data_IF_522738521521
#
_entry.id   IF_522738521521
#
_cell.length_a   1.000
_cell.length_b   1.000
_cell.length_c   1.000
_cell.angle_alpha   90.00
_cell.angle_beta   90.00
_cell.angle_gamma   90.00
#
_symmetry.space_group_name_H-M   'P 1'
#
loop_
_entity.id
_entity.type
_entity.pdbx_description
1 polymer ?
#
# COMPACT_ATOMS: atom_id res chain seq x y z
N UNK A 1 11.79 15.57 11.25
CA UNK A 1 12.49 13.92 10.35
C UNK A 1 13.25 14.76 9.43
N UNK A 2 12.37 15.71 8.25
CA UNK A 2 12.99 16.20 6.98
C UNK A 2 14.36 16.76 7.46
N UNK A 3 14.90 17.18 8.36
CA UNK A 3 16.40 18.23 8.15
C UNK A 3 17.55 16.95 8.45
N UNK A 4 17.46 15.93 8.85
CA UNK A 4 18.90 14.90 8.87
C UNK A 4 19.02 14.43 7.71
N UNK A 5 18.12 13.83 6.50
CA UNK A 5 18.11 13.91 5.20
C UNK A 5 18.43 14.48 4.03
N UNK A 6 18.17 15.38 4.78
CA UNK A 6 18.88 16.92 3.42
C UNK A 6 20.36 17.09 3.69
N UNK A 7 20.80 17.31 5.40
CA UNK A 7 22.25 17.25 5.69
C UNK A 7 22.85 15.63 5.15
N UNK A 8 22.58 14.89 4.88
CA UNK A 8 23.09 13.66 4.98
C UNK A 8 23.46 13.50 3.51
N UNK A 9 22.21 13.61 2.56
CA UNK A 9 22.51 14.21 1.33
C UNK A 9 23.65 14.92 0.56
N UNK A 10 23.50 16.11 1.68
CA UNK A 10 24.77 17.23 1.03
C UNK A 10 26.21 16.67 1.51
N UNK A 11 26.04 15.83 2.62
CA UNK A 11 27.41 15.00 3.48
C UNK A 11 28.41 14.12 1.96
N UNK A 12 27.26 13.24 1.42
CA UNK A 12 27.07 12.10 0.33
C UNK A 12 27.49 12.87 -1.01
N UNK A 13 26.88 13.59 -1.40
CA UNK A 13 27.54 14.46 -2.58
C UNK A 13 28.76 14.91 -2.70
N UNK A 14 28.71 15.99 -1.42
CA UNK A 14 30.14 16.59 -1.23
C UNK A 14 31.02 15.10 -1.57
N UNK A 15 30.97 14.05 -0.57
CA UNK A 15 32.09 12.71 -0.69
C UNK A 15 32.21 12.23 -2.16
N UNK A 16 31.26 12.13 -2.87
CA UNK A 16 31.24 11.92 -4.53
C UNK A 16 31.97 12.46 -5.19
N UNK A 17 31.77 13.82 -5.12
CA UNK A 17 32.15 15.03 -5.92
C UNK A 17 34.03 14.79 -5.05
N UNK A 18 34.54 14.42 -3.96
CA UNK A 18 35.73 14.25 -3.30
C UNK A 18 36.57 13.11 -4.09
N UNK A 19 35.16 11.89 -3.85
CA UNK A 19 36.30 10.67 -4.24
C UNK A 19 36.52 10.76 -6.29
N UNK A 20 35.64 11.13 -6.66
CA UNK A 20 35.74 11.53 -8.53
C UNK A 20 36.82 12.58 -8.70
N UNK A 21 37.78 13.46 -7.85
CA UNK A 21 38.65 13.91 -7.61
C UNK A 21 40.09 13.17 -7.48
N UNK A 22 39.81 11.91 -6.85
CA UNK A 22 41.16 11.56 -6.30
C UNK A 22 40.97 10.15 -7.60
N UNK A 23 42.20 10.34 -8.22
CA UNK A 23 42.57 9.23 -9.81
C UNK A 23 43.12 7.99 -9.12
N UNK A 24 41.69 7.36 -8.34
CA UNK A 24 42.01 6.04 -7.49
C UNK A 24 41.78 5.10 -8.80
N UNK A 25 42.13 3.84 -9.19
CA UNK A 25 41.64 3.45 -9.88
C UNK A 25 40.99 2.36 -10.23
N UNK A 26 40.68 1.94 -8.77
CA UNK A 26 39.76 1.06 -8.45
C UNK A 26 38.05 0.90 -8.29
N UNK A 27 37.60 1.59 -8.76
CA UNK A 27 36.56 2.37 -8.02
C UNK A 27 34.79 2.14 -8.99
N UNK A 28 35.26 1.54 -9.61
CA UNK A 28 33.57 1.28 -10.27
C UNK A 28 32.30 1.01 -9.45
N UNK A 29 32.70 0.11 -9.00
CA UNK A 29 31.89 -0.46 -7.55
C UNK A 29 31.35 0.58 -6.46
N UNK A 30 32.25 0.99 -6.51
CA UNK A 30 32.46 2.20 -4.97
C UNK A 30 31.59 3.19 -5.40
N UNK A 31 31.62 3.77 -7.06
CA UNK A 31 30.96 4.94 -7.28
C UNK A 31 29.69 4.60 -7.74
N UNK A 32 29.40 3.27 -8.14
CA UNK A 32 27.65 2.96 -8.52
C UNK A 32 26.73 2.43 -6.58
N UNK A 33 27.88 2.30 -6.52
CA UNK A 33 27.46 1.83 -4.94
C UNK A 33 26.82 3.24 -3.98
N UNK A 34 27.35 3.87 -4.41
CA UNK A 34 27.20 5.77 -3.46
C UNK A 34 26.36 6.51 -4.33
N UNK A 35 26.13 6.63 -5.47
CA UNK A 35 25.14 6.34 -6.28
C UNK A 35 24.24 5.68 -6.40
N UNK A 36 23.50 4.79 -6.21
CA UNK A 36 22.74 3.55 -5.20
C UNK A 36 21.82 4.14 -4.18
N UNK A 37 22.98 4.54 -3.07
CA UNK A 37 22.60 5.37 -1.95
C UNK A 37 22.03 6.52 -1.72
N UNK A 38 22.54 7.40 -2.61
CA UNK A 38 21.88 8.93 -3.27
C UNK A 38 20.68 8.77 -3.30
N UNK A 39 20.24 7.99 -4.39
CA UNK A 39 18.82 7.95 -5.10
C UNK A 39 17.48 7.48 -3.88
N UNK A 40 18.57 6.68 -3.09
CA UNK A 40 17.82 5.46 -2.21
C UNK A 40 17.31 7.02 -1.27
N UNK A 41 18.22 7.57 -0.22
CA UNK A 41 17.70 8.79 0.03
C UNK A 41 16.68 9.88 0.11
N UNK A 42 16.80 10.43 -1.74
CA UNK A 42 15.96 11.11 -2.40
C UNK A 42 14.69 10.45 -2.24
N UNK A 43 14.89 9.12 -2.77
CA UNK A 43 13.34 8.32 -2.67
C UNK A 43 12.64 8.75 -1.34
N UNK A 44 13.14 8.53 -0.39
CA UNK A 44 13.28 8.40 1.09
C UNK A 44 12.13 9.66 1.31
N UNK A 45 13.03 10.81 0.99
CA UNK A 45 12.80 12.41 1.44
C UNK A 45 11.80 12.89 1.04
N UNK A 46 11.16 12.15 -0.75
CA UNK A 46 10.17 12.56 -1.36
C UNK A 46 8.98 11.82 -0.68
N UNK A 47 8.94 10.74 -0.13
CA UNK A 47 7.98 10.06 0.27
C UNK A 47 7.43 10.43 1.72
N UNK A 48 8.36 10.80 2.50
CA UNK A 48 8.13 11.38 3.94
C UNK A 48 7.73 12.74 3.73
N UNK A 49 8.01 13.72 2.60
CA UNK A 49 7.30 14.81 2.57
C UNK A 49 6.13 14.54 2.00
N UNK A 50 5.82 13.89 1.16
CA UNK A 50 4.72 13.03 0.94
C UNK A 50 3.58 12.90 1.57
N UNK A 51 4.34 12.11 2.75
CA UNK A 51 3.47 11.57 3.69
C UNK A 51 2.75 12.96 4.83
N UNK A 52 3.85 13.41 4.84
CA UNK A 52 3.25 14.68 5.71
C UNK A 52 2.69 16.34 5.17
N UNK A 53 2.68 16.21 4.17
CA UNK A 53 1.73 16.84 3.30
C UNK A 53 0.15 15.98 3.39
N UNK A 54 -0.16 14.50 3.13
CA UNK A 54 -0.99 14.37 2.77
C UNK A 54 -1.75 14.17 4.56
N UNK A 55 -1.17 14.05 5.65
CA UNK A 55 -1.27 13.93 6.98
C UNK A 55 -1.74 15.29 7.26
N UNK A 56 -0.86 16.41 6.69
CA UNK A 56 -1.69 17.57 7.45
C UNK A 56 -3.24 18.15 6.79
N UNK A 57 -3.25 17.50 5.32
CA UNK A 57 -4.19 17.74 4.34
C UNK A 57 -5.30 16.55 5.54
N UNK A 58 -5.13 15.54 5.90
CA UNK A 58 -6.05 14.48 6.78
C UNK A 58 -6.87 15.31 7.50
N UNK A 59 -5.88 15.84 8.28
CA UNK A 59 -6.39 16.59 9.87
C UNK A 59 -7.13 18.07 9.48
N UNK A 60 -6.86 18.54 7.86
CA UNK A 60 -7.53 19.38 8.12
C UNK A 60 -9.14 19.10 7.49
N UNK A 61 -9.43 17.91 6.71
CA UNK A 61 -10.60 17.29 6.60
C UNK A 61 -11.43 16.81 6.95
N UNK A 62 -10.97 15.94 8.52
CA UNK A 62 -11.83 15.63 9.38
C UNK A 62 -12.59 17.01 10.21
N UNK A 63 -12.64 17.79 9.28
CA UNK A 63 -13.79 18.82 9.85
C UNK A 63 -14.74 19.34 8.70
N UNK A 64 -14.51 18.79 7.57
CA UNK A 64 -15.54 18.86 6.72
C UNK A 64 -16.38 17.98 6.10
N UNK A 65 -17.70 18.39 6.56
CA UNK A 65 -18.83 17.14 6.20
C UNK A 65 -19.14 16.89 5.01
N UNK A 66 -18.82 17.96 3.98
CA UNK A 66 -19.23 17.33 2.60
C UNK A 66 -18.51 17.36 1.27
N UNK A 67 -17.94 16.10 1.31
CA UNK A 67 -16.76 15.90 0.33
C UNK A 67 -17.94 15.18 -0.92
N UNK A 68 -18.09 16.14 -1.32
CA UNK A 68 -19.19 15.99 -2.85
C UNK A 68 -17.81 16.13 -3.82
N UNK A 69 -18.08 14.54 -4.68
CA UNK A 69 -16.80 14.16 -5.95
C UNK A 69 -17.96 14.20 -6.66
N UNK A 70 -17.09 14.74 -7.72
CA UNK A 70 -17.54 15.02 -9.56
C UNK A 70 -17.77 13.60 -10.09
N UNK A 71 -17.88 12.66 -8.97
CA UNK A 71 -17.68 11.05 -9.70
C UNK A 71 -18.32 11.07 -11.11
N UNK A 72 -17.61 10.43 -12.26
CA UNK A 72 -18.67 9.62 -13.18
C UNK A 72 -19.08 8.48 -13.18
N UNK A 73 -20.18 7.66 -12.72
CA UNK A 73 -20.58 6.69 -12.72
C UNK A 73 -20.39 6.08 -13.48
N UNK A 74 -20.32 4.60 -14.11
CA UNK A 74 -19.80 3.74 -15.46
C UNK A 74 -20.38 2.05 -14.98
N UNK A 75 -20.92 1.94 -16.41
CA UNK A 75 -20.85 0.20 -15.91
C UNK A 75 -19.73 -0.28 -16.62
N UNK A 76 -18.88 -0.94 -16.26
CA UNK A 76 -17.65 -1.16 -17.38
C UNK A 76 -17.58 -2.40 -17.77
N UNK A 77 -18.35 -3.19 -18.73
CA UNK A 77 -18.03 -4.19 -19.35
C UNK A 77 -16.91 -4.39 -19.97
N UNK A 78 -15.60 -4.36 -18.84
CA UNK A 78 -14.04 -4.90 -19.26
C UNK A 78 -14.44 -5.76 -20.52
N UNK A 79 -12.79 -5.73 -21.19
CA UNK A 79 -12.70 -7.21 -22.44
C UNK A 79 -12.92 -8.44 -21.76
N UNK A 80 -13.09 -8.52 -20.71
CA UNK A 80 -13.27 -9.94 -20.06
C UNK A 80 -14.80 -10.52 -20.43
N UNK A 81 -15.39 -12.01 -20.90
CA UNK A 81 -16.52 -12.02 -21.06
C UNK A 81 -17.41 -12.49 -20.45
N UNK A 82 -16.54 -12.58 -19.11
CA UNK A 82 -17.78 -12.63 -18.02
C UNK A 82 -18.42 -11.33 -17.76
N UNK A 83 -17.75 -10.26 -17.69
CA UNK A 83 -18.63 -9.11 -17.53
C UNK A 83 -19.24 -8.31 -18.23
N UNK A 84 -19.12 -9.04 -19.74
CA UNK A 84 -19.93 -9.02 -20.25
C UNK A 84 -21.95 -9.52 -20.01
N UNK A 85 -21.53 -10.44 -19.21
CA UNK A 85 -23.11 -11.18 -18.60
C UNK A 85 -23.25 -10.56 -17.79
N UNK A 86 -22.39 -10.59 -16.51
CA UNK A 86 -22.76 -9.63 -14.97
C UNK A 86 -21.83 -8.31 -14.74
N UNK A 87 -21.96 -7.10 -15.78
CA UNK A 87 -21.34 -5.55 -15.52
C UNK A 87 -21.20 -5.36 -14.20
N UNK A 88 -19.93 -4.90 -13.91
CA UNK A 88 -19.56 -4.07 -12.97
C UNK A 88 -19.83 -2.58 -12.88
N UNK A 89 -20.23 -2.31 -11.83
CA UNK A 89 -20.77 -1.08 -11.10
C UNK A 89 -19.65 -0.08 -11.07
N UNK A 90 -19.38 0.47 -11.71
CA UNK A 90 -17.96 1.40 -11.17
C UNK A 90 -18.43 2.79 -11.21
N UNK A 91 -17.59 3.48 -10.16
CA UNK A 91 -17.25 4.92 -9.69
C UNK A 91 -15.96 5.44 -10.40
N UNK A 92 -15.79 6.25 -11.50
CA UNK A 92 -14.49 7.20 -10.86
C UNK A 92 -14.36 8.39 -9.99
N UNK A 93 -13.29 8.04 -9.16
CA UNK A 93 -13.43 9.12 -8.13
C UNK A 93 -11.93 9.85 -8.62
N UNK A 94 -11.33 9.14 -8.90
CA UNK A 94 -9.94 10.16 -9.62
C UNK A 94 -8.87 9.40 -10.68
N UNK A 95 -8.50 10.28 -11.49
CA UNK A 95 -7.96 9.39 -12.74
C UNK A 95 -6.31 9.33 -12.24
N UNK A 96 -5.91 10.17 -11.60
CA UNK A 96 -4.30 10.41 -10.95
C UNK A 96 -4.38 10.95 -9.77
N UNK A 97 -3.89 9.76 -8.72
CA UNK A 97 -4.01 8.29 -9.12
C UNK A 97 -4.91 7.65 -9.47
N UNK A 98 -5.40 7.08 -10.15
CA UNK A 98 -7.14 6.24 -10.18
C UNK A 98 -7.43 5.70 -8.89
N UNK A 99 -8.48 6.28 -9.03
CA UNK A 99 -9.05 5.44 -7.59
C UNK A 99 -10.42 5.56 -8.05
N UNK A 100 -10.52 4.23 -7.84
CA UNK A 100 -12.40 3.40 -8.16
C UNK A 100 -12.91 3.48 -6.83
N UNK A 101 -14.42 3.47 -6.76
CA UNK A 101 -15.51 2.64 -6.19
C UNK A 101 -16.02 1.32 -7.04
N UNK A 102 -16.10 0.16 -6.66
CA UNK A 102 -16.82 -1.10 -7.48
C UNK A 102 -17.89 -1.50 -6.32
N UNK A 103 -19.27 -1.13 -7.23
CA UNK A 103 -20.10 -1.22 -6.17
C UNK A 103 -20.72 -2.94 -6.12
N UNK A 104 -21.29 -3.67 -5.40
CA UNK A 104 -21.83 -4.95 -5.43
C UNK A 104 -21.10 -5.96 -5.39
N UNK A 105 -19.25 -5.48 -5.39
CA UNK A 105 -18.38 -6.81 -5.85
C UNK A 105 -18.15 -7.71 -4.73
N UNK A 106 -18.91 -7.41 -3.23
CA UNK A 106 -19.19 -8.84 -1.86
C UNK A 106 -20.62 -8.87 -2.09
N UNK A 107 -20.74 -10.18 -2.24
CA UNK A 107 -22.45 -10.59 -1.94
C UNK A 107 -22.92 -10.21 -0.38
N UNK A 108 -24.16 -9.90 -0.16
CA UNK A 108 -24.42 -9.54 1.33
C UNK A 108 -24.47 -10.88 2.34
N UNK A 109 -23.92 -12.06 1.23
CA UNK A 109 -23.96 -13.49 2.00
C UNK A 109 -22.43 -13.50 2.80
N UNK A 110 -21.74 -13.02 2.60
CA UNK A 110 -20.06 -13.25 2.24
C UNK A 110 -19.82 -11.60 3.22
N UNK A 111 -20.39 -10.76 3.06
CA UNK A 111 -20.73 -10.06 4.17
C UNK A 111 -20.43 -10.31 5.45
N UNK A 112 -21.92 -11.00 5.41
CA UNK A 112 -21.94 -11.65 6.58
C UNK A 112 -21.58 -12.53 7.46
N UNK A 113 -20.99 -13.28 6.32
CA UNK A 113 -20.31 -14.56 7.34
C UNK A 113 -18.67 -13.71 7.24
N UNK A 114 -17.89 -12.68 6.62
CA UNK A 114 -16.82 -12.56 7.02
C UNK A 114 -16.97 -11.61 8.24
N UNK A 115 -18.18 -10.69 8.53
CA UNK A 115 -17.88 -9.31 9.45
C UNK A 115 -18.62 -11.30 10.62
N UNK A 116 -18.68 -12.09 10.77
CA UNK A 116 -19.31 -13.08 11.90
C UNK A 116 -17.81 -13.56 12.29
N UNK A 117 -16.69 -13.20 12.57
CA UNK A 117 -15.49 -13.51 12.41
C UNK A 117 -15.16 -12.74 13.96
N UNK A 118 -15.87 -11.87 14.56
CA UNK A 118 -15.79 -10.57 15.39
C UNK A 118 -15.19 -11.43 16.37
N UNK A 119 -14.68 -12.87 17.02
CA UNK A 119 -14.15 -13.05 17.98
C UNK A 119 -12.87 -14.23 18.10
N UNK A 120 -12.51 -13.47 16.35
CA UNK A 120 -11.41 -14.31 15.93
C UNK A 120 -10.10 -13.40 15.48
N UNK A 121 -10.72 -11.74 15.90
CA UNK A 121 -10.09 -10.48 15.50
C UNK A 121 -8.64 -10.68 16.77
N UNK A 122 -7.54 -9.92 16.34
CA UNK A 122 -6.42 -9.64 17.04
C UNK A 122 -6.29 -8.40 16.68
N UNK A 123 -5.65 -7.54 17.77
CA UNK A 123 -4.90 -6.29 17.37
C UNK A 123 -3.91 -6.49 16.63
N UNK A 124 -4.71 -5.18 15.89
CA UNK A 124 -3.34 -5.17 14.19
C UNK A 124 -2.08 -4.81 15.06
N UNK A 125 -1.31 -4.95 14.02
CA UNK A 125 0.13 -4.70 13.73
C UNK A 125 0.88 -4.34 12.53
N UNK A 126 1.85 -3.75 12.98
CA UNK A 126 2.47 -2.73 11.78
C UNK A 126 4.32 -2.79 11.93
N UNK A 127 4.67 -3.30 10.41
CA UNK A 127 6.16 -3.63 10.31
C UNK A 127 7.18 -2.88 10.85
N UNK A 128 7.90 -2.54 11.93
CA UNK A 128 9.21 -2.07 12.42
C UNK A 128 9.80 -1.91 11.67
N UNK A 129 10.28 -0.94 11.12
CA UNK A 129 11.29 -0.81 10.07
C UNK A 129 12.68 -0.64 10.80
N UNK A 130 12.56 -0.81 11.98
CA UNK A 130 14.35 -1.17 12.67
C UNK A 130 14.38 -2.79 13.13
N UNK A 131 13.62 -3.95 13.03
CA UNK A 131 13.37 -4.80 13.13
C UNK A 131 15.13 -6.03 12.97
N UNK A 132 15.42 -6.02 14.19
CA UNK A 132 16.93 -6.87 13.79
C UNK A 132 16.90 -8.37 13.61
N UNK A 133 15.61 -8.90 14.32
CA UNK A 133 15.43 -9.76 14.38
C UNK A 133 13.23 -10.47 14.05
N UNK A 134 13.05 -11.61 13.76
CA UNK A 134 11.87 -11.97 12.78
C UNK A 134 10.70 -11.91 13.89
N UNK A 135 11.47 -11.91 15.11
CA UNK A 135 10.44 -11.26 16.82
C UNK A 135 9.61 -10.01 16.66
N UNK A 136 11.25 -9.33 16.14
CA UNK A 136 11.08 -7.44 16.48
C UNK A 136 10.03 -7.10 15.28
N UNK A 137 10.02 -7.87 13.74
CA UNK A 137 9.22 -7.70 12.70
C UNK A 137 7.94 -6.80 12.69
N UNK A 138 7.09 -7.26 13.93
CA UNK A 138 5.62 -6.82 13.65
C UNK A 138 5.52 -6.33 15.41
N UNK A 139 4.96 -4.78 15.61
CA UNK A 139 4.42 -4.23 16.61
C UNK A 139 3.26 -3.09 16.53
N UNK A 140 2.99 -3.36 18.05
CA UNK A 140 2.07 -2.47 18.05
C UNK A 140 2.01 -1.15 18.00
N UNK A 141 1.42 -0.39 17.32
CA UNK A 141 1.10 0.88 16.95
C UNK A 141 0.26 2.02 16.97
N UNK A 142 0.09 3.40 17.40
CA UNK A 142 -0.62 4.33 17.65
C UNK A 142 -0.97 4.73 16.06
N UNK A 143 -0.17 4.31 15.19
CA UNK A 143 -0.58 4.70 13.94
C UNK A 143 -1.62 3.27 13.24
N UNK A 144 -2.06 2.72 14.01
CA UNK A 144 -2.78 1.76 13.59
C UNK A 144 -3.67 1.05 14.42
N UNK A 145 -4.21 1.65 14.92
CA UNK A 145 -5.47 1.26 15.98
C UNK A 145 -7.02 0.25 15.58
N UNK A 146 -6.63 -0.88 15.19
CA UNK A 146 -7.54 -1.94 14.59
C UNK A 146 -7.75 -3.00 15.22
N UNK A 147 -8.11 -4.13 14.94
CA UNK A 147 -8.49 -5.61 15.46
C UNK A 147 -8.77 -6.48 13.90
N UNK A 148 -7.83 -7.03 13.07
CA UNK A 148 -8.17 -7.67 12.24
C UNK A 148 -8.02 -9.30 12.19
N UNK A 149 -8.68 -10.10 11.26
CA UNK A 149 -8.88 -11.44 11.39
C UNK A 149 -7.79 -11.91 9.58
N UNK A 150 -7.42 -12.51 9.18
CA UNK A 150 -6.77 -13.28 7.77
C UNK A 150 -7.45 -14.31 7.19
N UNK A 151 -7.84 -14.53 6.46
CA UNK A 151 -7.79 -15.28 4.94
C UNK A 151 -6.77 -15.36 4.45
N UNK A 152 -6.42 -16.89 4.61
CA UNK A 152 -4.96 -16.93 4.12
C UNK A 152 -5.14 -16.87 2.27
N UNK A 153 -4.35 -16.71 1.50
CA UNK A 153 -4.64 -17.10 0.33
C UNK A 153 -4.82 -18.65 -0.23
N UNK A 154 -4.32 -18.99 0.36
CA UNK A 154 -4.56 -20.93 0.29
C UNK A 154 -5.85 -21.44 0.72
N UNK A 155 -6.54 -20.71 1.18
CA UNK A 155 -7.74 -20.86 2.21
C UNK A 155 -9.10 -21.88 0.67
N UNK A 156 -9.14 -22.91 1.83
CA UNK A 156 -10.35 -23.70 1.16
C UNK A 156 -11.81 -23.03 1.06
N UNK A 157 -12.38 -21.92 1.90
CA UNK A 157 -13.46 -20.98 2.10
C UNK A 157 -13.87 -20.95 0.52
N UNK A 158 -15.18 -21.54 0.07
CA UNK A 158 -15.69 -21.59 -1.37
C UNK A 158 -16.11 -20.39 -1.84
N UNK A 159 -16.54 -19.23 -1.04
CA UNK A 159 -16.98 -17.98 -1.04
C UNK A 159 -15.42 -16.58 -1.00
N UNK A 160 -14.77 -17.38 -0.26
CA UNK A 160 -13.44 -16.13 -0.98
C UNK A 160 -12.57 -16.71 -1.83
N UNK A 161 -12.90 -17.83 -2.24
CA UNK A 161 -12.25 -18.46 -3.95
C UNK A 161 -12.62 -17.58 -4.30
N UNK A 162 -14.38 -17.49 -4.45
CA UNK A 162 -15.07 -17.20 -5.30
C UNK A 162 -14.99 -15.58 -5.63
N UNK A 163 -14.44 -14.59 -4.47
CA UNK A 163 -14.19 -12.90 -4.24
C UNK A 163 -12.95 -13.39 -5.33
N UNK A 164 -12.17 -13.76 -4.72
CA UNK A 164 -10.85 -13.75 -5.32
C UNK A 164 -10.78 -13.51 -6.80
N UNK A 165 -11.29 -15.05 -7.39
CA UNK A 165 -11.62 -15.25 -8.74
C UNK A 165 -12.27 -14.24 -9.61
N UNK A 166 -13.45 -13.27 -8.70
CA UNK A 166 -13.87 -11.97 -9.40
C UNK A 166 -12.74 -10.74 -9.45
N UNK A 167 -11.98 -10.61 -8.25
CA UNK A 167 -10.97 -9.75 -7.81
C UNK A 167 -10.62 -9.70 -8.92
N UNK A 168 -9.47 -10.87 -9.60
CA UNK A 168 -8.73 -11.23 -10.40
C UNK A 168 -8.95 -10.94 -12.08
N UNK A 169 -10.71 -10.89 -12.51
CA UNK A 169 -10.90 -10.99 -13.46
C UNK A 169 -11.04 -9.43 -13.54
N UNK A 170 -11.30 -8.52 -12.30
CA UNK A 170 -11.87 -6.72 -12.36
C UNK A 170 -10.39 -6.47 -12.54
N UNK A 171 -8.92 -7.06 -11.70
CA UNK A 171 -8.06 -6.20 -12.08
C UNK A 171 -7.30 -6.59 -12.89
N UNK A 172 -6.97 -8.10 -13.78
CA UNK A 172 -6.42 -8.14 -14.45
C UNK A 172 -4.94 -9.02 -13.81
N UNK A 173 -4.87 -8.86 -12.12
CA UNK A 173 -4.09 -8.93 -11.24
C UNK A 173 -4.02 -10.51 -10.70
N UNK A 174 -2.92 -11.71 -9.99
CA UNK A 174 -3.29 -12.77 -9.65
C UNK A 174 -2.96 -12.29 -8.10
N UNK A 175 -4.25 -13.68 -7.27
CA UNK A 175 -4.55 -13.26 -6.04
C UNK A 175 -4.15 -14.74 -5.18
N UNK A 176 -3.18 -15.30 -6.10
CA UNK A 176 -2.17 -16.57 -5.31
C UNK A 176 -1.44 -16.27 -3.97
N UNK A 177 -1.06 -17.14 -3.53
CA UNK A 177 -0.23 -16.86 -2.22
C UNK A 177 1.29 -16.19 -2.67
N UNK A 178 1.84 -16.04 -3.52
CA UNK A 178 2.61 -15.66 -4.39
C UNK A 178 2.96 -14.40 -4.54
N UNK A 179 1.54 -13.76 -5.21
CA UNK A 179 1.29 -12.29 -5.93
C UNK A 179 0.49 -11.98 -4.80
N UNK A 180 -0.10 -11.85 -3.93
CA UNK A 180 -1.33 -11.18 -2.87
C UNK A 180 -1.09 -11.24 -1.80
N UNK A 181 -0.91 -10.24 -0.81
CA UNK A 181 -1.67 -10.36 0.64
C UNK A 181 -2.83 -10.93 0.38
N UNK A 182 -3.09 -11.90 1.81
CA UNK A 182 -3.64 -12.36 2.59
C UNK A 182 -5.25 -11.09 2.76
N UNK A 183 -6.41 -11.87 2.84
CA UNK A 183 -7.74 -10.64 2.72
C UNK A 183 -7.64 -10.80 4.28
N UNK A 184 -8.01 -9.28 4.40
CA UNK A 184 -7.87 -9.20 5.97
C UNK A 184 -9.12 -8.51 5.64
N UNK A 185 -10.06 -8.79 6.77
CA UNK A 185 -11.03 -7.87 7.77
C UNK A 185 -10.44 -7.65 8.84
N UNK A 186 -10.98 -6.31 8.73
CA UNK A 186 -10.36 -4.81 9.45
C UNK A 186 -11.70 -4.72 10.49
N UNK A 187 -12.06 -5.04 11.23
CA UNK A 187 -12.48 -4.02 12.69
C UNK A 187 -12.21 -2.60 13.31
N UNK A 188 -12.28 -1.53 13.08
CA UNK A 188 -12.06 -0.20 13.71
C UNK A 188 -12.56 -0.20 15.12
N UNK A 189 -13.86 -0.81 15.33
CA UNK A 189 -14.45 -0.30 16.90
C UNK A 189 -14.52 1.15 17.34
N UNK A 190 -14.74 1.39 18.45
CA UNK A 190 -14.68 2.80 19.10
C UNK A 190 -13.56 3.50 19.01
N UNK A 191 -13.47 4.64 18.20
CA UNK A 191 -11.98 5.25 18.46
C UNK A 191 -10.86 4.83 17.90
N UNK A 192 -11.11 3.35 16.84
CA UNK A 192 -10.38 2.74 15.96
C UNK A 192 -9.83 3.70 14.28
N UNK A 193 -8.85 4.00 14.20
CA UNK A 193 -8.21 4.85 13.38
C UNK A 193 -6.31 3.91 12.60
N UNK A 194 -7.01 4.23 11.02
CA UNK A 194 -5.52 3.77 10.52
C UNK A 194 -5.14 5.43 9.94
N UNK A 195 -4.14 5.73 9.88
CA UNK A 195 -3.01 7.09 9.83
C UNK A 195 -2.98 6.99 8.32
N UNK A 196 -3.13 7.66 7.46
CA UNK A 196 -2.83 8.26 5.92
C UNK A 196 -1.00 7.72 5.83
N UNK A 197 -1.29 6.18 5.48
CA UNK A 197 0.38 5.54 4.85
C UNK A 197 0.02 5.11 3.36
N UNK A 198 1.08 5.21 2.81
CA UNK A 198 0.84 4.01 1.56
C UNK A 198 1.31 2.96 1.63
N UNK A 199 0.18 1.62 1.19
CA UNK A 199 0.62 0.26 0.92
C UNK A 199 1.51 -0.28 0.07
N UNK A 200 2.31 0.66 -0.19
CA UNK A 200 3.69 0.00 -0.66
C UNK A 200 4.96 -0.04 0.60
N UNK A 201 5.54 -0.94 0.08
CA UNK A 201 6.58 -1.61 0.67
C UNK A 201 8.24 -0.42 0.31
N UNK A 202 9.04 0.73 1.28
CA UNK A 202 9.53 1.09 0.63
C UNK A 202 11.24 0.29 1.62
N UNK A 203 11.04 -0.99 1.41
CA UNK A 203 12.62 -1.99 1.00
C UNK A 203 13.27 -1.76 -0.22
N UNK A 204 14.55 -2.20 0.17
CA UNK A 204 15.59 -1.73 -1.09
C UNK A 204 15.47 -3.35 -1.91
N UNK A 205 14.92 -4.53 -0.97
CA UNK A 205 14.45 -5.24 -2.15
C UNK A 205 13.72 -5.73 -2.81
N UNK A 206 12.69 -4.61 -2.43
CA UNK A 206 11.07 -4.10 -3.53
C UNK A 206 11.35 -3.37 -4.78
N UNK A 207 11.93 -4.14 -5.88
CA UNK A 207 11.90 -3.73 -7.61
C UNK A 207 10.58 -2.92 -7.28
N UNK A 208 9.38 -3.11 -6.64
CA UNK A 208 7.95 -3.11 -6.66
C UNK A 208 7.78 -1.28 -7.19
N UNK A 209 8.50 -0.35 -7.55
CA UNK A 209 8.42 0.79 -7.88
C UNK A 209 8.44 1.27 -9.35
N UNK A 210 9.24 0.49 -9.92
CA UNK A 210 9.55 0.29 -11.25
C UNK A 210 8.85 -0.51 -12.35
N UNK A 211 8.18 -1.51 -12.02
CA UNK A 211 8.21 -2.93 -12.88
C UNK A 211 6.19 -3.37 -12.61
N UNK A 212 5.86 -2.90 -11.30
CA UNK A 212 4.62 -3.42 -10.89
C UNK A 212 3.39 -2.30 -10.50
N UNK A 213 2.63 -3.01 -11.02
CA UNK A 213 0.99 -1.69 -10.87
C UNK A 213 0.93 -2.46 -9.29
N UNK A 214 1.30 -1.80 -8.22
CA UNK A 214 0.07 -2.02 -7.28
C UNK A 214 -1.20 -1.66 -6.92
N UNK A 215 -2.23 -2.23 -6.53
CA UNK A 215 -3.83 -2.23 -6.65
C UNK A 215 -4.11 -2.75 -5.38
N UNK A 216 -4.28 -1.78 -4.44
CA UNK A 216 -5.11 -2.33 -3.23
C UNK A 216 -6.90 -1.86 -3.48
N UNK A 217 -7.48 -2.73 -2.85
CA UNK A 217 -8.81 -3.18 -2.72
C UNK A 217 -8.98 -2.86 -1.47
N UNK A 218 -9.81 -1.68 -0.79
CA UNK A 218 -10.31 -1.59 0.13
C UNK A 218 -11.57 -2.25 0.94
#
# INVERSE_FOLDING_TARGET
MAGHTRIALQWLQTAKEKANNLDYKKETTISADLNDLIKEIERQDQTDRLQTKTQILYNNMCLKRDIRHDGVCKYIGITELFFYKQPIKVEYINKSPMILIVHDIISQKLIKKLTGFTNQLKRSTVKNPAAVSEEDKNVHSELRISSTHYFKNDTTDPDVIKLNDRLERLTGLRTNPHQADHLQVVNYGIGGEFQPHFDWMNDRKSVMYQLYRVVKIL
#
